data_IF_799850582267
#
_entry.id   IF_799850582267
#
_cell.length_a   1.000
_cell.length_b   1.000
_cell.length_c   1.000
_cell.angle_alpha   90.00
_cell.angle_beta   90.00
_cell.angle_gamma   90.00
#
_symmetry.space_group_name_H-M   'P 1'
#
loop_
_entity.id
_entity.type
_entity.pdbx_description
1 polymer ?
#
# COMPACT_ATOMS: atom_id res chain seq x y z
N UNK A 1 5.57 -21.38 -20.80
CA UNK A 1 5.68 -21.02 -19.36
C UNK A 1 3.81 -21.93 -18.85
N UNK A 2 3.35 -22.57 -19.83
CA UNK A 2 1.25 -22.94 -19.06
C UNK A 2 1.45 -23.88 -18.60
N UNK A 3 2.32 -25.01 -18.54
CA UNK A 3 2.32 -26.44 -18.12
C UNK A 3 2.65 -26.67 -16.70
N UNK A 4 3.55 -26.39 -15.93
CA UNK A 4 4.20 -26.58 -14.83
C UNK A 4 3.50 -25.42 -14.02
N UNK A 5 3.12 -24.13 -13.78
CA UNK A 5 2.19 -23.86 -12.99
C UNK A 5 0.18 -24.51 -12.76
N UNK A 6 0.07 -24.90 -14.38
CA UNK A 6 -1.21 -25.81 -13.78
C UNK A 6 -0.65 -26.67 -12.95
N UNK A 7 0.21 -27.89 -13.76
CA UNK A 7 0.51 -28.88 -12.68
C UNK A 7 0.52 -28.51 -10.98
N UNK A 8 1.19 -27.48 -11.11
CA UNK A 8 1.62 -26.86 -9.43
C UNK A 8 0.53 -26.45 -8.70
N UNK A 9 -0.26 -25.79 -9.17
CA UNK A 9 -1.53 -25.43 -8.66
C UNK A 9 -2.50 -26.75 -8.65
N UNK A 10 -2.62 -27.63 -9.07
CA UNK A 10 -3.18 -28.47 -9.46
C UNK A 10 -2.79 -29.38 -7.97
N UNK A 11 -1.57 -29.84 -7.65
CA UNK A 11 -1.15 -30.54 -6.89
C UNK A 11 -1.34 -29.42 -5.22
N UNK A 12 -1.59 -28.37 -5.14
CA UNK A 12 -1.49 -27.75 -3.90
C UNK A 12 -2.91 -27.95 -3.64
N UNK A 13 -4.01 -26.81 -4.65
CA UNK A 13 -5.02 -26.00 -4.85
C UNK A 13 -6.35 -27.21 -5.44
N UNK A 14 -7.43 -27.16 -5.25
CA UNK A 14 -9.16 -27.37 -5.94
C UNK A 14 -9.59 -26.23 -6.32
N UNK A 15 -9.83 -26.65 -7.14
CA UNK A 15 -10.65 -25.77 -8.23
C UNK A 15 -12.26 -25.15 -7.34
N UNK A 16 -12.81 -24.76 -7.03
CA UNK A 16 -14.13 -24.67 -6.46
C UNK A 16 -15.34 -23.73 -7.13
N UNK A 17 -14.65 -23.14 -7.76
CA UNK A 17 -15.31 -21.95 -9.16
C UNK A 17 -14.53 -21.35 -10.31
N UNK A 18 -15.22 -20.91 -11.41
CA UNK A 18 -14.21 -20.57 -12.28
C UNK A 18 -13.06 -19.77 -12.40
N UNK A 19 -13.35 -18.82 -11.27
CA UNK A 19 -12.14 -17.73 -10.62
C UNK A 19 -11.76 -18.25 -9.26
N UNK A 20 -12.44 -19.32 -8.67
CA UNK A 20 -11.35 -19.62 -7.12
C UNK A 20 -11.19 -20.73 -6.91
N UNK A 21 -9.87 -21.10 -6.25
CA UNK A 21 -9.12 -22.11 -6.04
C UNK A 21 -8.98 -22.13 -4.27
N UNK A 22 -8.97 -23.33 -3.31
CA UNK A 22 -8.84 -23.16 -2.77
C UNK A 22 -7.91 -24.08 -1.68
N UNK A 23 -7.02 -23.98 -0.94
CA UNK A 23 -5.91 -25.27 -0.61
C UNK A 23 -6.23 -26.29 0.08
N UNK A 24 -5.87 -27.79 -0.66
CA UNK A 24 -6.28 -28.72 -0.30
C UNK A 24 -6.71 -29.08 1.04
N UNK A 25 -6.46 -28.57 1.90
CA UNK A 25 -6.27 -28.81 3.47
C UNK A 25 -5.29 -27.99 3.99
N UNK A 26 -5.66 -27.45 5.37
CA UNK A 26 -4.86 -26.74 6.34
C UNK A 26 -3.49 -26.38 6.57
N UNK A 27 -2.79 -27.57 6.15
CA UNK A 27 -1.33 -27.60 6.08
C UNK A 27 -1.13 -26.89 4.55
N UNK A 28 -1.75 -26.86 3.68
CA UNK A 28 -0.70 -26.27 2.21
C UNK A 28 -0.07 -25.79 2.36
N UNK A 29 -0.24 -24.31 3.12
CA UNK A 29 0.35 -23.28 3.09
C UNK A 29 1.74 -23.59 3.47
N UNK A 30 1.78 -24.47 4.75
CA UNK A 30 3.07 -24.95 5.21
C UNK A 30 4.07 -25.86 3.99
N UNK A 31 3.10 -26.69 3.77
CA UNK A 31 3.89 -27.53 2.25
C UNK A 31 4.39 -26.57 1.30
N UNK A 32 3.57 -25.77 0.59
CA UNK A 32 4.00 -24.90 -0.37
C UNK A 32 5.76 -24.18 0.02
N UNK A 33 5.19 -23.64 1.48
CA UNK A 33 6.19 -22.79 2.19
C UNK A 33 7.84 -23.72 1.81
N UNK A 34 8.24 -25.07 2.74
CA UNK A 34 8.50 -26.02 2.50
C UNK A 34 9.43 -26.53 1.07
N UNK A 35 8.44 -26.51 0.56
CA UNK A 35 9.02 -26.50 -1.32
C UNK A 35 9.75 -25.62 -1.26
N UNK A 36 8.79 -24.20 -1.75
CA UNK A 36 9.52 -22.96 -1.79
C UNK A 36 11.17 -22.63 -1.19
N UNK A 37 11.29 -22.97 0.05
CA UNK A 37 12.42 -22.87 0.53
C UNK A 37 13.59 -23.34 0.13
N UNK A 38 13.48 -24.49 -0.97
CA UNK A 38 14.36 -25.29 -0.96
C UNK A 38 15.10 -24.64 -2.64
N UNK A 39 14.83 -23.55 -3.03
CA UNK A 39 15.14 -23.05 -4.32
C UNK A 39 15.18 -20.96 -4.00
N UNK A 40 14.71 -20.80 -2.94
CA UNK A 40 15.30 -19.41 -2.68
C UNK A 40 15.86 -19.05 -1.53
N UNK A 41 15.99 -17.69 -1.86
CA UNK A 41 17.85 -17.33 -1.20
C UNK A 41 16.88 -16.60 -0.64
N UNK A 42 16.68 -15.74 0.90
CA UNK A 42 16.04 -14.51 1.50
C UNK A 42 17.49 -14.30 2.55
N UNK A 43 17.60 -12.88 2.27
CA UNK A 43 18.41 -12.37 2.92
C UNK A 43 17.59 -10.79 4.18
N UNK A 44 17.39 -11.01 5.30
CA UNK A 44 16.57 -10.42 5.67
C UNK A 44 17.68 -8.75 5.58
N UNK A 45 16.80 -8.02 5.78
CA UNK A 45 17.27 -6.16 5.45
C UNK A 45 18.23 -6.34 6.72
N UNK A 46 17.38 -6.88 8.28
CA UNK A 46 18.52 -6.77 9.58
C UNK A 46 19.66 -7.57 9.34
N UNK A 47 19.75 -8.43 8.32
CA UNK A 47 20.84 -9.87 8.34
C UNK A 47 22.12 -8.73 7.55
N UNK A 48 21.53 -8.00 6.75
CA UNK A 48 22.45 -7.41 5.75
C UNK A 48 22.87 -5.76 5.93
N UNK A 49 22.53 -5.44 6.74
CA UNK A 49 23.06 -3.99 7.55
C UNK A 49 22.90 -3.75 8.56
N UNK A 50 23.74 -2.64 9.10
CA UNK A 50 24.00 -2.57 10.69
C UNK A 50 22.90 -1.42 10.72
N UNK A 51 22.16 -1.19 11.53
CA UNK A 51 21.16 -0.29 12.41
C UNK A 51 20.12 0.12 11.47
N UNK A 52 18.90 -0.15 10.55
CA UNK A 52 18.29 0.56 10.37
C UNK A 52 16.99 0.79 11.48
N UNK A 53 16.91 2.04 12.04
CA UNK A 53 16.07 2.18 13.03
C UNK A 53 14.06 1.56 12.74
N UNK A 54 13.81 0.72 13.49
CA UNK A 54 12.77 0.44 13.53
C UNK A 54 11.85 1.42 13.08
N UNK A 55 10.40 1.43 12.16
CA UNK A 55 9.52 2.31 11.89
C UNK A 55 8.17 2.14 12.53
N UNK A 56 8.02 3.47 13.12
CA UNK A 56 6.83 3.44 13.91
C UNK A 56 6.25 3.69 13.13
N UNK A 57 4.70 2.42 13.78
CA UNK A 57 3.22 2.49 13.21
C UNK A 57 2.27 3.09 13.73
N UNK A 58 1.70 3.95 13.11
CA UNK A 58 0.50 4.68 13.74
C UNK A 58 -0.59 4.76 12.88
N UNK A 59 -1.81 4.68 13.54
CA UNK A 59 -2.82 5.20 12.80
C UNK A 59 -3.33 6.52 12.95
N UNK A 60 -3.29 7.58 12.46
CA UNK A 60 -4.26 8.89 12.51
C UNK A 60 -5.77 8.42 11.84
N UNK A 61 -6.58 8.50 12.83
CA UNK A 61 -7.95 8.04 13.17
C UNK A 61 -8.44 9.81 12.18
N UNK A 62 -10.24 9.72 11.77
CA UNK A 62 -10.49 10.76 10.95
C UNK A 62 -11.98 10.49 11.36
N UNK A 63 -12.80 11.36 11.18
CA UNK A 63 -14.20 11.40 10.38
C UNK A 63 -14.67 11.82 9.76
N UNK A 64 -15.73 11.18 8.36
CA UNK A 64 -16.05 11.29 7.39
C UNK A 64 -17.57 12.94 8.32
N UNK A 65 -17.35 13.77 7.56
CA UNK A 65 -18.99 14.57 7.57
C UNK A 65 -20.15 13.45 7.30
N UNK A 66 -21.17 13.93 7.84
CA UNK A 66 -22.61 12.75 8.17
C UNK A 66 -22.81 12.92 6.58
N UNK A 67 -22.81 13.73 5.81
CA UNK A 67 -23.85 13.38 4.04
C UNK A 67 -22.82 12.27 3.36
N UNK A 68 -21.54 12.41 3.59
CA UNK A 68 -20.78 11.26 3.11
C UNK A 68 -20.55 9.86 3.93
N UNK A 69 -20.68 9.97 5.43
CA UNK A 69 -20.97 8.84 6.18
C UNK A 69 -21.94 8.32 5.61
N UNK A 70 -23.43 9.18 5.24
CA UNK A 70 -25.03 8.42 4.87
C UNK A 70 -24.92 7.68 3.50
N UNK A 71 -23.70 8.31 2.94
CA UNK A 71 -23.67 7.94 1.37
C UNK A 71 -22.44 6.75 1.59
N UNK A 72 -22.14 6.42 2.54
CA UNK A 72 -21.48 5.32 2.22
C UNK A 72 -22.30 4.19 2.80
N UNK A 73 -22.85 4.55 3.67
CA UNK A 73 -23.70 3.23 4.80
C UNK A 73 -24.82 3.06 3.71
N UNK A 74 -25.39 3.97 2.83
CA UNK A 74 -26.33 3.86 1.83
C UNK A 74 -25.86 2.81 0.62
N UNK A 75 -24.50 2.97 0.23
CA UNK A 75 -24.41 2.17 -0.79
C UNK A 75 -23.29 0.87 -0.16
N UNK A 76 -23.25 0.51 0.88
CA UNK A 76 -23.38 -0.86 1.66
C UNK A 76 -24.71 -1.69 2.00
N UNK A 77 -25.75 -0.79 2.14
CA UNK A 77 -26.83 -1.53 2.14
C UNK A 77 -27.63 -1.85 0.33
N UNK A 78 -27.31 -1.11 -0.68
CA UNK A 78 -28.56 -1.07 -1.73
C UNK A 78 -27.41 -1.84 -2.39
N UNK A 79 -26.06 -1.15 -2.53
CA UNK A 79 -25.23 -1.61 -3.91
C UNK A 79 -25.32 -0.06 -5.12
N UNK A 80 -25.82 0.86 -4.64
CA UNK A 80 -26.14 2.00 -5.34
C UNK A 80 -25.66 3.30 -4.56
N UNK A 81 -24.64 4.29 -5.90
CA UNK A 81 -24.39 5.43 -5.17
C UNK A 81 -25.17 6.21 -5.99
N UNK A 82 -25.69 7.77 -5.50
CA UNK A 82 -25.82 8.81 -5.90
C UNK A 82 -24.96 9.51 -6.00
N UNK A 83 -24.61 10.18 -7.36
CA UNK A 83 -23.80 11.24 -8.19
C UNK A 83 -24.10 12.21 -7.60
N UNK A 84 -23.42 13.39 -7.66
CA UNK A 84 -23.69 14.93 -7.28
C UNK A 84 -24.57 15.12 -9.13
N UNK A 85 -24.54 14.66 -9.94
CA UNK A 85 -25.79 15.07 -10.89
C UNK A 85 -26.80 14.56 -11.38
N UNK A 86 -27.31 14.23 -10.08
CA UNK A 86 -28.25 13.63 -9.95
C UNK A 86 -28.94 12.06 -10.85
N UNK A 87 -27.83 11.21 -11.30
CA UNK A 87 -27.53 10.07 -11.36
C UNK A 87 -27.69 9.18 -10.71
N UNK A 88 -27.75 7.95 -10.41
CA UNK A 88 -27.54 6.83 -9.84
C UNK A 88 -26.60 5.70 -10.37
N UNK A 89 -25.30 5.75 -9.65
CA UNK A 89 -24.87 4.04 -10.27
C UNK A 89 -25.05 3.06 -9.64
N UNK A 90 -26.01 1.85 -10.02
CA UNK A 90 -25.70 0.77 -9.14
C UNK A 90 -24.47 -0.07 -9.75
N UNK A 91 -24.17 -1.30 -8.18
CA UNK A 91 -22.97 -1.69 -8.45
C UNK A 91 -23.24 -3.28 -8.23
N UNK A 92 -23.16 -4.46 -9.55
CA UNK A 92 -23.72 -5.69 -9.66
C UNK A 92 -22.64 -6.67 -9.75
N UNK A 93 -21.29 -7.03 -8.98
CA UNK A 93 -20.42 -7.61 -9.40
C UNK A 93 -19.61 -6.95 -7.53
N UNK A 94 -18.84 -8.22 -6.88
CA UNK A 94 -18.16 -7.86 -5.93
C UNK A 94 -16.80 -6.99 -5.82
N UNK A 95 -16.14 -7.23 -6.95
CA UNK A 95 -15.19 -6.75 -7.57
C UNK A 95 -15.51 -5.26 -7.37
N UNK A 96 -16.54 -4.60 -8.47
CA UNK A 96 -16.88 -3.38 -9.01
C UNK A 96 -17.51 -2.66 -7.48
N UNK A 97 -18.13 -3.77 -6.50
CA UNK A 97 -18.29 -3.23 -4.89
C UNK A 97 -17.47 -2.53 -4.62
N UNK A 98 -16.38 -3.47 -4.24
CA UNK A 98 -15.03 -3.00 -3.47
C UNK A 98 -14.34 -1.82 -3.81
N UNK A 99 -14.65 -1.52 -5.43
CA UNK A 99 -14.29 -1.03 -6.64
C UNK A 99 -14.77 0.56 -5.78
N UNK A 100 -16.20 0.16 -6.22
CA UNK A 100 -16.39 1.78 -5.90
C UNK A 100 -16.85 2.03 -4.42
N UNK A 101 -16.67 0.87 -2.99
CA UNK A 101 -16.08 1.53 -1.83
C UNK A 101 -14.90 1.79 -1.76
N UNK A 102 -13.64 1.78 -2.31
CA UNK A 102 -12.65 2.35 -2.29
C UNK A 102 -12.61 3.45 -2.65
N UNK A 103 -13.15 4.14 -3.51
CA UNK A 103 -13.46 4.84 -4.25
C UNK A 103 -14.12 6.22 -2.79
N UNK A 104 -15.64 5.61 -2.37
CA UNK A 104 -16.20 6.20 -1.83
C UNK A 104 -15.14 6.49 -0.30
N UNK A 105 -14.47 5.84 0.03
CA UNK A 105 -13.80 5.70 1.12
C UNK A 105 -12.34 6.77 1.23
N UNK A 106 -12.08 7.21 -0.19
CA UNK A 106 -10.98 8.19 -0.48
C UNK A 106 -11.78 9.09 -0.32
N UNK A 107 -13.00 9.70 -0.44
CA UNK A 107 -14.05 11.16 -0.33
C UNK A 107 -14.25 11.39 -2.11
N UNK A 108 -14.35 10.42 -2.80
CA UNK A 108 -14.90 10.72 -3.82
C UNK A 108 -15.38 9.50 -4.93
N UNK A 109 -15.73 9.86 -6.27
CA UNK A 109 -16.77 8.47 -6.55
C UNK A 109 -15.90 8.59 -8.33
N UNK A 110 -15.92 8.09 -9.44
CA UNK A 110 -15.80 8.01 -10.24
C UNK A 110 -17.08 7.98 -11.70
N UNK A 111 -17.19 9.14 -12.26
CA UNK A 111 -18.19 8.95 -13.39
C UNK A 111 -18.60 7.60 -13.49
N UNK A 112 -17.34 7.19 -14.14
CA UNK A 112 -17.65 5.89 -14.98
C UNK A 112 -16.23 5.00 -14.99
N UNK A 113 -16.22 3.55 -14.73
CA UNK A 113 -14.97 3.01 -14.83
C UNK A 113 -13.97 3.42 -15.74
N UNK A 114 -12.86 3.25 -15.44
CA UNK A 114 -11.86 4.11 -16.05
C UNK A 114 -11.68 5.71 -16.51
N UNK A 115 -12.58 6.09 -16.00
CA UNK A 115 -13.10 7.59 -16.42
C UNK A 115 -11.95 8.42 -15.74
N UNK A 116 -11.38 9.54 -15.95
CA UNK A 116 -10.97 10.69 -16.06
C UNK A 116 -11.36 11.93 -14.62
N UNK A 117 -12.65 11.72 -15.04
CA UNK A 117 -13.59 12.34 -13.94
C UNK A 117 -13.97 11.96 -12.96
N UNK A 118 -14.17 12.23 -11.19
CA UNK A 118 -14.55 11.89 -10.65
C UNK A 118 -15.24 13.44 -9.96
N UNK A 119 -16.28 12.80 -8.79
CA UNK A 119 -16.82 14.44 -8.12
C UNK A 119 -16.50 13.78 -6.87
N UNK A 120 -15.68 14.36 -6.88
CA UNK A 120 -15.30 15.07 -5.09
C UNK A 120 -16.51 15.04 -4.33
N UNK A 121 -16.77 14.08 -3.18
CA UNK A 121 -18.27 13.76 -1.93
C UNK A 121 -17.52 14.30 -0.49
N UNK A 122 -16.29 14.24 0.03
CA UNK A 122 -15.98 15.04 0.75
C UNK A 122 -14.72 15.13 0.44
N UNK A 123 -14.49 16.39 1.61
CA UNK A 123 -12.76 16.67 1.64
C UNK A 123 -12.25 16.59 3.10
N UNK A 124 -12.69 15.91 4.26
CA UNK A 124 -12.54 15.60 5.45
C UNK A 124 -11.17 14.33 5.69
N UNK A 125 -10.84 13.85 4.69
CA UNK A 125 -9.39 13.21 4.41
C UNK A 125 -8.79 13.99 4.00
N UNK A 126 -8.78 15.26 3.22
CA UNK A 126 -8.01 16.14 2.58
C UNK A 126 -7.55 16.93 3.84
N UNK A 127 -8.73 17.44 4.75
CA UNK A 127 -8.59 17.99 5.69
C UNK A 127 -7.41 17.39 6.83
N UNK A 128 -7.79 16.24 7.22
CA UNK A 128 -7.06 15.46 8.06
C UNK A 128 -5.25 15.22 7.37
N UNK A 129 -5.84 15.24 6.69
CA UNK A 129 -3.75 14.68 5.74
C UNK A 129 -3.37 16.17 5.98
N UNK A 130 -3.75 17.15 5.80
CA UNK A 130 -3.04 18.54 6.13
C UNK A 130 -2.93 19.28 7.25
N UNK A 131 -3.84 18.94 8.36
CA UNK A 131 -3.78 18.90 9.50
C UNK A 131 -2.42 17.96 10.06
N UNK A 132 -2.20 17.14 9.54
CA UNK A 132 -0.98 15.99 9.78
C UNK A 132 0.21 16.74 9.49
N UNK A 133 0.33 17.31 8.16
CA UNK A 133 1.41 17.81 7.55
C UNK A 133 1.88 19.10 8.75
N UNK A 134 0.86 19.70 8.89
CA UNK A 134 1.12 20.81 9.23
C UNK A 134 1.54 21.05 10.64
N UNK A 135 1.16 19.53 11.55
CA UNK A 135 1.97 19.12 12.64
C UNK A 135 3.26 18.26 12.56
N UNK A 136 3.71 17.96 11.24
CA UNK A 136 4.80 17.11 10.84
C UNK A 136 5.92 17.87 10.64
N UNK A 137 7.22 17.70 11.32
CA UNK A 137 8.43 17.91 10.99
C UNK A 137 9.35 17.71 9.88
N UNK A 138 9.58 18.49 8.86
CA UNK A 138 10.08 17.90 7.33
C UNK A 138 9.26 17.69 6.36
N UNK A 139 10.02 16.62 5.34
CA UNK A 139 8.69 16.30 4.28
C UNK A 139 8.48 15.34 4.76
N UNK A 140 6.97 15.22 3.58
CA UNK A 140 6.09 14.22 4.05
C UNK A 140 5.77 13.15 2.92
N UNK A 141 5.93 11.97 2.56
CA UNK A 141 5.82 11.28 1.65
C UNK A 141 4.42 10.60 1.20
N UNK A 142 3.32 10.85 0.50
CA UNK A 142 1.93 10.67 0.57
C UNK A 142 1.39 9.79 -0.01
N UNK A 143 1.19 8.59 -0.12
CA UNK A 143 0.94 7.56 -0.74
C UNK A 143 -0.54 7.38 -1.15
N UNK A 144 -0.75 7.49 -2.48
CA UNK A 144 -1.92 7.55 -3.38
C UNK A 144 -2.39 7.02 -4.16
N UNK A 145 -3.93 6.41 -4.57
CA UNK A 145 -4.02 5.25 -5.21
C UNK A 145 -4.74 6.39 -6.84
N UNK A 146 -5.81 6.82 -6.34
CA UNK A 146 -6.63 7.58 -7.31
C UNK A 146 -5.81 8.89 -8.12
N UNK A 147 -6.13 8.71 -9.54
CA UNK A 147 -5.51 10.17 -9.87
C UNK A 147 -6.55 11.51 -9.90
N UNK A 148 -7.85 11.21 -9.39
CA UNK A 148 -8.57 12.08 -8.68
C UNK A 148 -8.01 12.80 -7.36
N UNK A 149 -7.16 11.88 -6.35
CA UNK A 149 -6.79 12.40 -5.38
C UNK A 149 -5.75 13.29 -5.62
N UNK A 150 -4.91 12.71 -6.17
CA UNK A 150 -3.52 13.61 -6.59
C UNK A 150 -3.90 14.91 -6.90
N UNK A 151 -4.81 14.67 -7.98
CA UNK A 151 -5.41 16.67 -8.43
C UNK A 151 -6.17 17.44 -7.28
N UNK A 152 -6.76 16.97 -6.38
CA UNK A 152 -7.50 17.40 -5.40
C UNK A 152 -6.45 17.85 -4.73
N UNK A 153 -5.59 16.78 -4.49
CA UNK A 153 -4.44 17.35 -3.24
C UNK A 153 -3.60 18.28 -3.73
N UNK A 154 -3.12 18.70 -4.97
CA UNK A 154 -2.21 19.58 -5.46
C UNK A 154 -3.13 20.38 -5.30
N UNK A 155 -4.12 20.81 -5.69
CA UNK A 155 -4.69 21.88 -5.43
C UNK A 155 -5.06 22.39 -4.30
N UNK A 156 -5.34 21.70 -3.34
CA UNK A 156 -5.25 21.81 -1.74
C UNK A 156 -4.28 22.33 -1.25
N UNK A 157 -2.64 21.66 -1.23
CA UNK A 157 -1.25 22.08 -0.77
C UNK A 157 -0.96 22.78 -2.09
N UNK A 158 -1.32 23.25 -3.09
CA UNK A 158 -0.68 24.54 -4.10
C UNK A 158 0.68 23.97 -4.19
N UNK A 159 2.20 25.32 -3.98
CA UNK A 159 3.07 25.00 -4.46
C UNK A 159 3.86 23.97 -3.23
N UNK A 160 3.58 23.55 -1.86
CA UNK A 160 3.98 22.39 -1.18
C UNK A 160 3.95 21.36 -1.76
N UNK A 161 3.14 20.85 -2.42
CA UNK A 161 2.85 19.44 -2.95
C UNK A 161 3.19 19.42 -4.12
N UNK A 162 4.08 17.60 -4.33
CA UNK A 162 4.22 17.62 -5.99
C UNK A 162 4.32 16.29 -6.19
N UNK A 163 4.05 15.87 -7.58
CA UNK A 163 3.49 14.82 -7.89
C UNK A 163 4.71 13.51 -8.44
N UNK A 164 4.80 12.27 -8.40
CA UNK A 164 5.33 10.98 -8.52
C UNK A 164 4.41 10.05 -8.87
N UNK A 165 4.09 9.91 -10.42
CA UNK A 165 2.87 9.07 -10.51
C UNK A 165 3.11 8.72 -12.09
N UNK A 166 2.29 7.58 -12.33
CA UNK A 166 2.46 6.81 -13.43
C UNK A 166 2.48 7.71 -14.90
N UNK A 167 2.09 8.90 -14.82
CA UNK A 167 2.00 9.49 -15.69
C UNK A 167 2.95 10.49 -15.82
N UNK A 168 3.92 10.81 -14.48
CA UNK A 168 4.86 11.89 -14.32
C UNK A 168 6.20 11.39 -15.43
N UNK A 169 6.78 12.15 -16.56
CA UNK A 169 7.14 12.23 -17.69
C UNK A 169 8.92 11.86 -17.06
N UNK A 170 9.56 10.73 -17.99
CA UNK A 170 10.74 10.29 -17.13
C UNK A 170 12.11 11.38 -17.19
N UNK A 171 11.90 12.46 -17.61
CA UNK A 171 12.39 13.51 -17.37
C UNK A 171 12.47 14.73 -16.13
N UNK A 172 11.10 14.70 -15.49
CA UNK A 172 10.57 15.06 -14.35
C UNK A 172 11.20 14.03 -13.18
N UNK A 173 11.11 12.72 -13.31
CA UNK A 173 11.44 11.89 -12.14
C UNK A 173 12.88 12.25 -11.55
N UNK A 174 13.45 12.49 -12.42
CA UNK A 174 14.87 12.53 -11.70
C UNK A 174 15.19 13.62 -10.78
N UNK A 175 15.11 14.84 -11.66
CA UNK A 175 14.58 16.13 -10.93
C UNK A 175 13.73 15.91 -10.16
N UNK A 176 12.43 15.49 -9.60
CA UNK A 176 11.85 15.23 -8.52
C UNK A 176 12.58 14.46 -7.30
N UNK A 177 13.24 12.96 -7.68
CA UNK A 177 13.96 12.55 -6.78
C UNK A 177 15.03 13.91 -6.05
N UNK A 178 15.65 14.50 -6.97
CA UNK A 178 16.79 15.09 -6.67
C UNK A 178 16.31 16.02 -5.76
N UNK A 179 15.10 16.60 -6.15
CA UNK A 179 14.58 17.92 -5.42
C UNK A 179 14.26 17.51 -4.30
N UNK A 180 13.38 16.27 -3.75
CA UNK A 180 13.14 15.60 -2.39
C UNK A 180 13.72 15.50 -1.75
N UNK A 181 15.48 14.69 -2.60
CA UNK A 181 16.54 14.31 -1.04
C UNK A 181 16.98 15.79 -1.21
N UNK A 182 16.95 16.77 -1.35
CA UNK A 182 17.48 17.93 -0.91
C UNK A 182 16.56 18.95 -0.05
N UNK A 183 15.09 18.31 0.20
CA UNK A 183 14.23 18.77 1.10
C UNK A 183 13.82 20.59 0.23
N UNK A 184 14.00 20.29 -1.20
CA UNK A 184 12.86 20.78 -1.37
C UNK A 184 11.58 21.10 -2.16
N UNK A 185 10.77 19.40 -1.85
CA UNK A 185 9.69 19.66 -1.92
C UNK A 185 9.12 19.08 -0.43
N UNK A 186 8.52 19.63 0.48
CA UNK A 186 7.68 19.76 1.61
C UNK A 186 6.38 18.44 1.72
N UNK A 187 5.88 18.41 0.66
CA UNK A 187 4.72 17.26 0.27
C UNK A 187 5.05 16.55 -0.98
N UNK A 188 5.66 15.15 -1.00
CA UNK A 188 5.58 14.20 -2.27
C UNK A 188 4.42 13.00 -2.24
N UNK A 189 3.53 13.34 -3.03
CA UNK A 189 2.36 12.54 -3.88
C UNK A 189 3.23 11.52 -4.17
N UNK A 190 2.89 10.36 -4.09
CA UNK A 190 3.53 9.23 -4.65
C UNK A 190 2.45 8.29 -4.82
N UNK A 191 2.03 7.45 -6.42
CA UNK A 191 1.35 6.63 -6.15
C UNK A 191 2.48 4.83 -6.13
N UNK A 192 1.82 4.09 -5.12
CA UNK A 192 2.76 2.87 -4.77
C UNK A 192 2.98 1.93 -6.55
N UNK A 193 2.09 2.45 -7.25
CA UNK A 193 2.56 1.71 -8.42
C UNK A 193 3.36 2.20 -9.34
N UNK A 194 3.90 3.42 -9.09
CA UNK A 194 4.71 4.12 -10.22
C UNK A 194 6.05 4.19 -9.41
N UNK A 195 6.16 3.71 -8.34
CA UNK A 195 7.38 3.96 -7.87
C UNK A 195 8.69 1.95 -7.23
N UNK A 196 7.75 1.16 -8.61
CA UNK A 196 8.81 0.07 -8.62
C UNK A 196 10.16 -0.06 -8.95
N UNK A 197 10.51 0.88 -9.64
CA UNK A 197 11.80 1.11 -9.96
C UNK A 197 12.70 1.53 -8.61
N UNK A 198 14.25 1.20 -8.76
CA UNK A 198 15.00 1.25 -7.67
C UNK A 198 15.32 2.62 -7.28
N UNK A 199 14.01 3.39 -7.02
CA UNK A 199 14.51 4.59 -6.51
C UNK A 199 14.80 4.71 -5.22
N UNK A 200 15.86 6.04 -4.45
CA UNK A 200 16.38 5.93 -3.20
C UNK A 200 15.62 7.49 -2.86
N UNK A 201 14.99 7.27 -1.53
CA UNK A 201 13.98 8.82 -1.33
C UNK A 201 14.69 9.19 0.11
N UNK A 202 15.77 8.26 0.46
CA UNK A 202 16.06 8.11 1.89
C UNK A 202 17.01 8.99 2.58
N UNK A 203 17.63 10.08 1.30
CA UNK A 203 18.74 10.82 1.66
C UNK A 203 18.43 12.27 2.20
N UNK A 204 17.31 12.63 1.97
CA UNK A 204 16.69 13.88 2.67
C UNK A 204 16.35 13.48 4.61
N UNK A 205 15.42 14.82 4.70
CA UNK A 205 15.49 15.09 6.07
C UNK A 205 14.20 13.80 6.56
N UNK A 206 13.17 14.09 5.36
CA UNK A 206 11.90 13.01 5.33
C UNK A 206 11.95 12.26 5.94
N UNK A 207 11.39 11.37 7.38
CA UNK A 207 10.91 10.78 8.33
C UNK A 207 9.37 9.78 8.15
N UNK A 208 8.77 10.43 7.27
CA UNK A 208 7.26 10.30 7.07
C UNK A 208 6.41 9.94 6.18
N UNK A 209 6.29 8.96 6.19
CA UNK A 209 4.83 8.50 5.23
C UNK A 209 3.66 8.07 5.42
N UNK A 210 2.96 8.67 4.75
CA UNK A 210 1.26 8.50 4.79
C UNK A 210 0.64 8.03 4.19
N UNK A 211 -0.10 6.85 4.60
CA UNK A 211 -0.74 6.40 3.43
C UNK A 211 -2.42 6.85 3.57
N UNK A 212 -2.77 7.30 2.76
CA UNK A 212 -3.52 8.45 2.47
C UNK A 212 -4.76 7.59 2.08
N UNK A 213 -4.69 6.90 1.12
CA UNK A 213 -5.88 5.75 0.64
C UNK A 213 -5.15 4.18 0.69
N UNK A 214 -5.92 2.94 1.27
CA UNK A 214 -5.23 1.94 1.36
C UNK A 214 -5.63 0.96 0.18
N UNK A 215 -4.69 0.20 0.11
CA UNK A 215 -4.85 -1.09 -0.86
C UNK A 215 -4.83 -2.44 -0.17
N UNK A 216 -5.19 -3.63 -0.89
CA UNK A 216 -4.78 -4.98 0.20
C UNK A 216 -3.35 -5.21 -0.97
N UNK A 217 -2.28 -4.82 -1.20
CA UNK A 217 -1.45 -5.05 -2.02
C UNK A 217 -0.22 -5.08 -0.67
N UNK A 218 0.12 -5.83 0.09
CA UNK A 218 1.22 -6.05 1.02
C UNK A 218 2.25 -5.95 0.35
N UNK A 219 2.59 -6.56 -0.46
CA UNK A 219 3.85 -6.49 -1.47
C UNK A 219 4.69 -5.28 -1.84
N UNK A 220 3.39 -4.49 -2.66
CA UNK A 220 3.38 -3.11 -3.12
C UNK A 220 3.40 -2.41 -1.65
N UNK A 221 2.61 -2.59 -0.51
CA UNK A 221 3.47 -1.66 0.24
C UNK A 221 4.18 -1.28 1.10
N UNK A 222 4.78 -2.78 1.30
CA UNK A 222 6.17 -3.26 1.77
C UNK A 222 7.44 -2.65 0.73
N UNK A 223 7.05 -2.58 -0.51
CA UNK A 223 8.24 -1.96 -1.38
C UNK A 223 8.09 -0.55 -1.24
N UNK A 224 6.88 0.15 -0.83
CA UNK A 224 6.44 1.32 -0.98
C UNK A 224 7.41 2.30 0.26
N UNK A 225 7.49 1.02 1.29
CA UNK A 225 7.59 1.79 2.56
C UNK A 225 9.48 1.48 2.47
N UNK A 226 9.85 0.70 1.97
CA UNK A 226 11.42 0.39 1.54
C UNK A 226 12.07 1.31 0.84
N UNK A 227 11.15 2.67 -0.05
CA UNK A 227 12.14 3.17 0.03
C UNK A 227 12.12 4.86 0.54
N UNK A 228 11.89 4.63 2.18
CA UNK A 228 12.22 6.03 2.75
C UNK A 228 12.98 4.96 3.54
N UNK A 229 12.23 3.72 4.54
CA UNK A 229 12.65 2.98 5.27
C UNK A 229 14.06 1.76 4.72
N UNK A 230 15.19 2.20 4.60
CA UNK A 230 15.88 1.63 3.20
C UNK A 230 17.77 1.99 4.56
N UNK A 231 18.39 1.05 3.80
CA UNK A 231 19.73 1.21 4.23
C UNK A 231 20.03 2.51 3.89
N UNK A 232 21.09 3.64 5.11
CA UNK A 232 21.36 4.88 4.75
C UNK A 232 20.20 6.09 5.49
N UNK A 233 18.99 4.97 5.70
CA UNK A 233 18.37 5.90 6.74
C UNK A 233 18.83 6.02 8.30
N UNK A 234 19.02 7.00 9.11
CA UNK A 234 19.72 7.17 10.24
C UNK A 234 18.72 7.44 11.19
N UNK A 235 17.43 7.78 10.97
CA UNK A 235 16.33 8.43 12.11
C UNK A 235 15.20 7.71 12.02
N UNK A 236 14.43 7.25 12.88
CA UNK A 236 13.10 6.47 12.75
C UNK A 236 12.29 7.09 12.06
N UNK A 237 11.67 6.11 11.44
CA UNK A 237 10.13 6.72 9.98
C UNK A 237 9.25 6.02 10.45
N UNK A 238 8.48 7.18 10.68
CA UNK A 238 6.84 7.35 10.90
C UNK A 238 6.03 6.49 9.72
N UNK A 239 5.26 5.38 9.73
CA UNK A 239 4.05 5.15 8.68
C UNK A 239 3.03 5.57 9.14
N UNK A 240 2.23 6.67 9.12
CA UNK A 240 0.93 6.49 9.67
C UNK A 240 -0.29 6.59 8.47
N UNK A 241 -1.02 5.66 9.06
CA UNK A 241 -2.41 5.42 8.20
C UNK A 241 -3.38 6.26 8.20
N UNK A 242 -4.02 7.18 7.38
CA UNK A 242 -4.84 8.11 7.69
C UNK A 242 -6.42 6.62 7.66
N UNK A 243 -7.00 6.55 8.96
CA UNK A 243 -8.34 5.74 9.01
C UNK A 243 -9.63 6.35 9.32
N UNK A 244 -10.37 6.12 8.62
CA UNK A 244 -12.09 6.47 9.16
C UNK A 244 -12.42 5.52 10.46
N UNK A 245 -12.85 6.11 11.04
CA UNK A 245 -13.37 5.41 11.80
C UNK A 245 -14.58 4.59 11.75
N UNK A 246 -14.29 3.41 12.25
CA UNK A 246 -15.38 2.34 11.14
C UNK A 246 -15.85 1.83 9.78
N UNK A 247 -14.89 2.44 9.40
CA UNK A 247 -15.03 2.18 7.67
C UNK A 247 -14.29 1.34 6.96
N UNK A 248 -13.92 0.83 5.81
CA UNK A 248 -13.32 -0.08 5.10
C UNK A 248 -11.40 -0.16 5.28
N UNK A 249 -11.09 0.81 5.95
CA UNK A 249 -9.54 1.15 5.89
C UNK A 249 -9.10 0.45 7.09
N UNK A 250 -10.12 0.10 8.08
CA UNK A 250 -9.64 -0.85 9.01
C UNK A 250 -9.28 -2.64 8.63
N UNK A 251 -10.77 -2.58 7.50
CA UNK A 251 -10.76 -4.06 7.00
C UNK A 251 -9.30 -4.46 6.36
N UNK A 252 -9.12 -3.01 5.30
CA UNK A 252 -7.64 -3.48 4.16
C UNK A 252 -6.54 -3.14 5.31
N UNK A 253 -6.34 -2.29 6.51
CA UNK A 253 -5.45 -2.75 7.15
C UNK A 253 -5.45 -4.16 8.07
N UNK A 254 -6.21 -4.87 8.55
CA UNK A 254 -6.33 -6.04 9.14
C UNK A 254 -5.72 -7.43 7.93
N UNK A 255 -6.61 -6.63 6.95
CA UNK A 255 -5.92 -7.78 5.81
C UNK A 255 -4.43 -7.86 5.20
N UNK A 256 -4.06 -6.74 5.18
CA UNK A 256 -2.50 -6.09 4.93
C UNK A 256 -1.42 -6.98 5.99
N UNK A 257 -1.99 -6.87 7.65
CA UNK A 257 -1.58 -7.28 8.84
C UNK A 257 -1.53 -8.83 9.00
N UNK A 258 -2.73 -9.86 8.03
CA UNK A 258 -3.08 -11.06 7.80
C UNK A 258 -1.65 -11.68 6.38
N UNK A 259 -1.49 -10.90 5.28
CA UNK A 259 -0.92 -11.24 4.12
C UNK A 259 0.54 -11.02 4.74
N UNK A 260 0.99 -10.06 5.86
CA UNK A 260 2.12 -9.89 6.04
C UNK A 260 2.78 -10.54 7.14
N UNK A 261 1.92 -11.12 7.62
CA UNK A 261 2.34 -12.70 8.63
C UNK A 261 2.44 -13.54 7.68
N UNK A 262 1.75 -14.22 7.00
CA UNK A 262 2.17 -14.63 5.98
C UNK A 262 3.10 -15.19 5.15
N UNK A 263 3.51 -13.98 4.96
CA UNK A 263 5.26 -13.55 4.03
C UNK A 263 6.00 -13.80 4.86
N UNK A 264 5.79 -13.19 6.47
CA UNK A 264 6.99 -13.11 7.36
C UNK A 264 7.43 -14.88 7.53
N UNK A 265 6.13 -15.78 7.86
CA UNK A 265 5.91 -16.84 8.11
C UNK A 265 6.92 -17.61 6.93
N UNK A 266 7.12 -16.97 5.78
CA UNK A 266 7.76 -17.90 4.40
C UNK A 266 9.31 -17.79 4.64
N UNK A 267 9.86 -16.48 4.91
CA UNK A 267 10.88 -15.77 5.42
C UNK A 267 11.66 -16.37 6.45
N UNK A 268 11.11 -16.63 7.28
CA UNK A 268 11.48 -17.76 8.38
C UNK A 268 11.77 -18.88 8.62
N UNK A 269 10.75 -19.30 7.78
CA UNK A 269 11.18 -20.86 7.59
C UNK A 269 12.60 -21.08 6.03
N UNK A 270 12.44 -20.09 5.45
CA UNK A 270 13.96 -19.75 4.81
C UNK A 270 15.31 -19.49 5.39
N UNK A 271 15.03 -18.65 6.23
CA UNK A 271 16.07 -18.25 7.47
C UNK A 271 16.63 -19.61 8.27
N UNK A 272 15.83 -20.27 9.05
CA UNK A 272 15.99 -21.54 9.29
C UNK A 272 16.94 -22.26 8.72
N UNK A 273 16.24 -22.83 7.22
CA UNK A 273 17.00 -23.30 6.60
C UNK A 273 18.61 -22.44 6.12
N UNK A 274 18.95 -21.46 6.11
CA UNK A 274 19.90 -20.89 5.72
C UNK A 274 20.98 -21.18 6.78
N UNK A 275 20.71 -20.94 8.46
CA UNK A 275 21.19 -21.58 9.56
C UNK A 275 21.60 -22.89 9.62
N UNK A 276 20.89 -23.62 9.17
CA UNK A 276 21.40 -25.62 9.49
C UNK A 276 21.64 -25.51 8.17
N UNK A 277 22.12 -24.82 7.15
CA UNK A 277 23.19 -24.87 5.96
C UNK A 277 23.83 -24.41 5.68
N UNK A 278 24.27 -23.73 7.26
CA UNK A 278 25.96 -23.25 7.27
C UNK A 278 26.68 -24.99 7.81
N UNK A 279 27.79 -25.34 7.20
CA UNK A 279 28.08 -26.44 7.93
C UNK A 279 29.06 -25.53 9.14
N UNK A 280 28.91 -26.49 10.28
CA UNK A 280 29.73 -26.18 11.20
C UNK A 280 31.10 -25.95 10.69
N UNK A 281 31.96 -25.17 10.93
CA UNK A 281 33.33 -25.28 10.56
C UNK A 281 33.60 -25.74 12.07
N UNK A 282 34.03 -26.80 12.24
CA UNK A 282 34.73 -27.40 13.04
C UNK A 282 36.20 -27.35 13.25
N UNK A 283 36.45 -26.41 13.68
CA UNK A 283 37.96 -26.10 13.84
C UNK A 283 38.55 -27.43 14.64
N UNK A 284 38.74 -28.71 13.83
CA UNK A 284 39.66 -29.81 14.12
C UNK A 284 41.05 -28.46 15.09
N UNK A 285 41.69 -29.79 16.04
CA UNK A 285 42.16 -29.00 17.09
C UNK A 285 43.68 -28.70 16.47
#
# INVERSE_FOLDING_TARGET
MSKEFHSWRSKHFVQVSEYTWRPKSPDTEKRIRDELARHAVAIKLEDATQGIPEPLHCNQPFCWDDSHRQRIQHFMATNEVALPDGRVRAVHSEGAFLSVLRQLTSGLVYVHEGDSQAYPLSFSRIEALENLIDGTQGPVLVAVYFRAEVDALLRRLGSRARAFVGSTPPADRARLISDWNADRIPVLLAAPSAMGHGINLQHGSSRTIVWYTHSFDWAQRAQFNARLVRAGQTKTVSIINLVADAGLDQMALRALDAKQASERAILDALDIRHRFAKPEVTHAP
#
